data_IF_027619732961
#
_entry.id   IF_027619732961
#
_cell.length_a   1.000
_cell.length_b   1.000
_cell.length_c   1.000
_cell.angle_alpha   90.00
_cell.angle_beta   90.00
_cell.angle_gamma   90.00
#
_symmetry.space_group_name_H-M   'P 1'
#
loop_
_entity.id
_entity.type
_entity.pdbx_description
1 polymer ?
#
# COMPACT_ATOMS: atom_id res chain seq x y z
N UNK A 1 9.84 34.68 36.71
CA UNK A 1 8.28 34.60 37.59
C UNK A 1 7.14 35.25 37.09
N UNK A 2 6.10 35.23 36.95
CA UNK A 2 5.15 35.26 35.95
C UNK A 2 3.87 34.64 36.56
N UNK A 3 3.11 35.85 37.47
CA UNK A 3 1.89 35.19 38.29
C UNK A 3 0.96 35.12 36.94
N UNK A 4 0.01 33.67 37.42
CA UNK A 4 -0.46 33.76 36.53
C UNK A 4 -1.77 33.45 37.60
N UNK A 5 -3.15 34.14 37.16
CA UNK A 5 -4.44 34.69 38.33
C UNK A 5 -4.96 33.23 38.32
N UNK A 6 -5.42 32.77 39.06
CA UNK A 6 -6.81 31.63 39.03
C UNK A 6 -8.22 32.66 39.45
N UNK A 7 -8.95 32.61 38.22
CA UNK A 7 -10.08 32.64 38.18
C UNK A 7 -11.25 31.64 38.56
N UNK A 8 -11.21 32.45 40.11
CA UNK A 8 -12.38 30.84 40.36
C UNK A 8 -14.07 31.03 39.81
N UNK A 9 -14.73 29.94 38.91
CA UNK A 9 -15.96 30.44 38.52
C UNK A 9 -16.81 29.36 39.25
N UNK A 10 -17.65 30.50 39.80
CA UNK A 10 -18.76 29.94 40.91
C UNK A 10 -20.12 28.95 39.54
N UNK A 11 -19.57 27.97 39.70
CA UNK A 11 -21.32 26.91 39.13
C UNK A 11 -22.30 27.04 39.94
N UNK A 12 -23.52 27.52 39.42
CA UNK A 12 -25.02 27.46 40.24
C UNK A 12 -25.18 26.07 40.10
N UNK A 13 -25.72 25.65 40.72
CA UNK A 13 -26.26 24.16 41.04
C UNK A 13 -27.59 24.23 41.01
N UNK A 14 -28.23 24.13 39.95
CA UNK A 14 -30.19 24.35 39.76
C UNK A 14 -30.41 22.83 39.95
N UNK A 15 -31.37 22.63 40.80
CA UNK A 15 -31.77 21.38 40.98
C UNK A 15 -32.96 21.14 39.95
N UNK A 16 -32.55 20.57 39.33
CA UNK A 16 -33.41 19.66 37.89
C UNK A 16 -34.38 18.70 39.01
N UNK A 17 -35.83 19.14 38.93
CA UNK A 17 -36.99 18.40 39.79
C UNK A 17 -37.61 16.90 38.74
N UNK A 18 -36.65 15.84 39.26
CA UNK A 18 -36.86 14.63 38.46
C UNK A 18 -38.51 14.72 38.41
N UNK A 19 -39.59 14.34 37.41
CA UNK A 19 -40.44 13.28 37.24
C UNK A 19 -40.41 12.16 37.23
N UNK A 20 -40.37 11.56 39.14
CA UNK A 20 -40.63 10.15 39.23
C UNK A 20 -41.69 9.69 38.60
N UNK A 21 -41.76 8.95 37.54
CA UNK A 21 -43.45 8.01 37.00
C UNK A 21 -42.88 6.68 38.00
N UNK A 22 -43.63 6.82 38.99
CA UNK A 22 -43.72 5.84 40.10
C UNK A 22 -45.20 5.23 39.26
N UNK A 23 -44.34 3.78 38.32
CA UNK A 23 -45.24 2.98 37.62
C UNK A 23 -45.57 2.08 39.24
N UNK A 24 -46.57 1.91 39.59
CA UNK A 24 -47.36 1.44 40.91
C UNK A 24 -47.35 -0.11 40.03
N UNK A 25 -46.44 -1.23 40.18
CA UNK A 25 -46.96 -2.12 40.06
C UNK A 25 -47.79 -2.83 41.29
N UNK A 26 -49.04 -2.61 40.59
CA UNK A 26 -50.33 -2.87 41.36
C UNK A 26 -49.88 -4.79 41.43
N UNK A 27 -49.09 -5.57 42.53
CA UNK A 27 -49.16 -6.78 43.00
C UNK A 27 -50.71 -6.90 43.62
N UNK A 28 -51.69 -6.76 42.86
CA UNK A 28 -53.05 -7.15 42.78
C UNK A 28 -53.74 -8.10 43.47
N UNK A 29 -53.50 -9.16 44.53
CA UNK A 29 -53.62 -10.60 44.58
C UNK A 29 -55.04 -11.17 43.92
N UNK A 30 -55.13 -12.01 43.45
CA UNK A 30 -56.29 -13.31 43.48
C UNK A 30 -57.15 -12.97 42.87
N UNK A 31 -56.89 -13.06 41.17
CA UNK A 31 -57.66 -13.74 40.22
C UNK A 31 -56.91 -15.15 39.56
N UNK A 32 -58.27 -16.25 40.19
CA UNK A 32 -57.78 -17.53 39.44
C UNK A 32 -58.24 -17.16 38.33
N UNK A 33 -57.35 -17.32 36.71
CA UNK A 33 -57.43 -17.72 35.88
C UNK A 33 -57.35 -16.84 34.77
N UNK A 34 -56.68 -16.18 34.54
CA UNK A 34 -56.05 -15.28 33.64
C UNK A 34 -54.85 -15.87 33.06
N UNK A 35 -55.08 -16.31 31.85
CA UNK A 35 -54.19 -16.65 31.21
C UNK A 35 -53.05 -15.39 31.12
N UNK A 36 -51.83 -15.22 31.04
CA UNK A 36 -50.95 -14.00 30.64
C UNK A 36 -51.61 -13.52 29.31
N UNK A 37 -52.17 -12.60 28.49
CA UNK A 37 -52.68 -12.35 27.68
C UNK A 37 -51.16 -12.25 26.34
N UNK A 38 -49.85 -11.83 26.95
CA UNK A 38 -48.92 -11.85 26.02
C UNK A 38 -48.85 -13.93 26.38
N UNK A 39 -48.86 -14.31 25.23
CA UNK A 39 -48.17 -15.58 24.75
C UNK A 39 -46.83 -15.29 24.97
N UNK A 40 -46.17 -16.75 24.73
CA UNK A 40 -44.29 -16.20 24.81
C UNK A 40 -43.77 -15.26 24.36
N UNK A 41 -42.45 -14.63 25.14
CA UNK A 41 -42.08 -13.49 24.74
C UNK A 41 -40.88 -13.41 23.69
N UNK A 42 -41.12 -12.56 23.05
CA UNK A 42 -39.89 -12.85 21.64
C UNK A 42 -38.87 -12.98 22.18
N UNK A 43 -38.13 -14.10 21.19
CA UNK A 43 -36.51 -14.59 21.43
C UNK A 43 -35.88 -13.67 21.78
N UNK A 44 -34.84 -13.40 22.41
CA UNK A 44 -33.79 -12.90 22.45
C UNK A 44 -33.29 -12.07 21.45
N UNK A 45 -33.38 -11.03 21.02
CA UNK A 45 -32.55 -9.98 20.33
C UNK A 45 -30.72 -10.37 20.56
N UNK A 46 -29.69 -11.17 19.25
CA UNK A 46 -28.31 -10.95 19.54
C UNK A 46 -27.96 -9.44 20.18
N UNK A 47 -28.36 -8.67 20.48
CA UNK A 47 -27.95 -7.45 20.57
C UNK A 47 -27.05 -8.12 22.11
N UNK A 48 -26.29 -6.65 22.15
CA UNK A 48 -25.20 -6.43 22.87
C UNK A 48 -25.76 -6.59 24.47
N UNK A 49 -27.01 -5.48 24.57
CA UNK A 49 -28.41 -6.22 26.30
C UNK A 49 -29.10 -6.58 25.67
N UNK A 50 -29.07 -7.98 26.30
CA UNK A 50 -30.87 -8.91 26.25
C UNK A 50 -32.03 -7.79 26.29
N UNK A 51 -32.51 -7.69 25.86
CA UNK A 51 -33.97 -6.86 26.38
C UNK A 51 -34.65 -7.59 27.45
N UNK A 52 -35.42 -7.15 27.74
CA UNK A 52 -35.98 -7.09 29.21
C UNK A 52 -37.94 -6.97 28.89
N UNK A 53 -38.37 -7.79 28.77
CA UNK A 53 -39.74 -8.40 28.09
C UNK A 53 -40.70 -8.22 29.41
N UNK A 54 -41.40 -6.95 29.35
CA UNK A 54 -42.41 -7.07 30.30
C UNK A 54 -43.90 -7.43 29.33
N UNK A 55 -44.81 -7.99 30.25
CA UNK A 55 -46.44 -8.26 29.79
C UNK A 55 -47.06 -6.64 29.68
N UNK A 56 -47.32 -5.76 29.38
CA UNK A 56 -48.44 -4.49 29.62
C UNK A 56 -49.43 -4.52 29.23
N UNK A 57 -50.44 -4.32 29.73
CA UNK A 57 -51.88 -4.53 28.71
C UNK A 57 -51.88 -5.44 27.53
N UNK A 58 -51.49 -6.70 27.60
CA UNK A 58 -51.61 -7.62 26.43
C UNK A 58 -50.53 -7.01 25.21
N UNK A 59 -49.42 -6.40 25.41
CA UNK A 59 -48.52 -6.03 24.43
C UNK A 59 -47.14 -6.21 25.47
N UNK A 60 -45.85 -7.03 25.00
CA UNK A 60 -44.76 -7.37 25.01
C UNK A 60 -43.62 -5.95 25.04
N UNK A 61 -43.40 -5.37 25.53
CA UNK A 61 -42.70 -3.81 26.35
C UNK A 61 -40.92 -4.31 26.71
N UNK A 62 -40.05 -3.91 25.54
CA UNK A 62 -38.94 -3.80 25.90
C UNK A 62 -38.37 -2.81 27.19
N UNK A 63 -38.62 -3.13 28.89
CA UNK A 63 -38.25 -2.25 29.39
C UNK A 63 -37.30 -2.31 30.01
N UNK A 64 -36.01 -3.27 29.15
CA UNK A 64 -34.41 -2.94 29.23
C UNK A 64 -34.06 -1.43 29.12
N UNK A 65 -34.80 -0.27 28.62
CA UNK A 65 -34.39 1.18 28.55
C UNK A 65 -33.86 0.82 27.02
N UNK A 66 -34.05 1.91 26.35
CA UNK A 66 -33.03 1.90 25.41
C UNK A 66 -31.45 1.82 25.44
N UNK A 67 -30.73 1.10 25.04
CA UNK A 67 -29.44 0.97 25.66
C UNK A 67 -28.96 2.13 25.07
N UNK A 68 -28.10 2.45 26.39
CA UNK A 68 -27.39 3.73 25.89
C UNK A 68 -26.06 3.32 24.55
N UNK A 69 -26.76 4.63 23.94
CA UNK A 69 -25.97 4.51 22.58
C UNK A 69 -23.93 3.95 23.27
N UNK A 70 -23.37 3.03 22.15
CA UNK A 70 -22.15 2.58 22.83
C UNK A 70 -21.37 3.72 22.56
N UNK A 71 -20.57 4.05 23.69
CA UNK A 71 -19.81 5.37 24.10
C UNK A 71 -18.49 5.39 23.39
N UNK A 72 -17.77 6.30 22.35
CA UNK A 72 -16.41 5.98 22.42
C UNK A 72 -15.14 6.16 23.72
N UNK A 73 -14.42 5.23 23.50
CA UNK A 73 -13.11 5.95 24.64
C UNK A 73 -12.91 6.84 24.80
N UNK A 74 -12.47 7.39 25.82
CA UNK A 74 -11.92 9.11 25.69
C UNK A 74 -10.91 9.03 24.86
N UNK A 75 -9.98 8.01 25.19
CA UNK A 75 -8.38 7.86 24.32
C UNK A 75 -8.79 6.75 23.48
N UNK A 76 -7.64 6.79 22.41
CA UNK A 76 -7.88 5.58 21.44
C UNK A 76 -7.66 3.91 22.11
N UNK A 77 -8.45 3.50 22.12
CA UNK A 77 -8.46 2.35 22.37
C UNK A 77 -6.83 1.31 22.05
N UNK A 78 -6.09 0.23 22.67
CA UNK A 78 -5.16 -0.48 22.37
C UNK A 78 -5.78 -1.52 21.03
N UNK A 79 -5.14 -1.66 19.86
CA UNK A 79 -5.74 -3.02 19.61
C UNK A 79 -5.68 -4.49 20.05
N UNK A 80 -6.92 -5.31 19.92
CA UNK A 80 -7.67 -6.25 20.54
C UNK A 80 -8.06 -5.54 21.76
N UNK A 81 -8.47 -4.82 22.26
CA UNK A 81 -8.99 -4.39 23.31
C UNK A 81 -10.41 -4.50 23.11
N UNK A 82 -11.24 -4.94 24.37
CA UNK A 82 -12.84 -5.22 24.17
C UNK A 82 -13.52 -3.77 24.04
N UNK A 83 -14.41 -3.80 23.61
CA UNK A 83 -15.36 -2.87 22.56
C UNK A 83 -16.78 -3.32 22.96
N UNK A 84 -17.40 -2.37 23.16
CA UNK A 84 -19.16 -2.16 23.70
C UNK A 84 -19.91 -3.04 22.53
N UNK A 85 -19.53 -2.99 21.36
CA UNK A 85 -20.20 -2.89 19.61
C UNK A 85 -19.50 -3.25 18.71
N UNK A 86 -19.55 -4.64 17.88
CA UNK A 86 -19.35 -4.69 16.78
C UNK A 86 -19.64 -4.00 15.38
N UNK A 87 -18.83 -3.27 14.87
CA UNK A 87 -18.98 -2.24 14.30
C UNK A 87 -18.66 -0.73 14.45
N UNK A 88 -18.96 -0.76 15.87
CA UNK A 88 -18.25 0.48 16.50
C UNK A 88 -17.43 1.57 15.86
N UNK A 89 -18.01 2.47 15.33
CA UNK A 89 -16.65 3.36 14.92
C UNK A 89 -16.44 4.64 15.44
N UNK A 90 -14.92 4.73 16.22
CA UNK A 90 -14.63 6.03 16.81
C UNK A 90 -13.58 6.62 15.92
N UNK A 91 -13.93 7.88 15.50
CA UNK A 91 -12.35 8.96 15.23
C UNK A 91 -11.80 9.31 16.87
N UNK A 92 -10.52 9.60 16.20
CA UNK A 92 -10.02 10.42 17.36
C UNK A 92 -8.16 11.72 16.49
N UNK A 93 -8.31 12.51 16.78
CA UNK A 93 -7.48 13.50 16.58
C UNK A 93 -6.28 13.04 17.15
N UNK A 94 -5.42 12.84 17.06
CA UNK A 94 -3.58 12.75 16.98
C UNK A 94 -2.74 13.73 16.33
N UNK A 95 -2.08 13.64 16.99
CA UNK A 95 -1.43 14.66 16.77
C UNK A 95 -0.02 13.76 15.73
N UNK A 96 0.38 14.21 14.50
CA UNK A 96 1.19 13.22 13.99
C UNK A 96 2.60 13.32 14.08
N UNK A 97 3.57 12.67 14.32
CA UNK A 97 5.02 12.55 14.46
C UNK A 97 5.70 13.10 12.68
N UNK A 98 4.56 13.10 11.93
CA UNK A 98 5.08 13.97 10.74
C UNK A 98 4.87 14.75 9.91
N UNK A 99 4.27 15.85 10.88
CA UNK A 99 3.72 16.62 10.59
C UNK A 99 3.40 17.96 11.36
N UNK A 100 3.28 19.42 11.02
CA UNK A 100 2.76 20.33 12.13
C UNK A 100 1.37 20.20 12.46
N UNK A 101 0.47 18.88 12.11
CA UNK A 101 -0.59 18.69 11.85
C UNK A 101 -1.57 17.75 12.68
N UNK A 102 -3.11 17.05 13.07
CA UNK A 102 -3.42 16.64 13.56
C UNK A 102 -3.93 15.45 12.57
N UNK A 103 -4.40 14.52 12.18
CA UNK A 103 -4.58 13.35 12.00
C UNK A 103 -6.12 12.80 12.26
N UNK A 104 -6.96 12.43 11.85
CA UNK A 104 -8.23 11.20 11.94
C UNK A 104 -8.07 10.02 11.93
N UNK A 105 -7.90 9.70 13.08
CA UNK A 105 -7.42 8.10 13.14
C UNK A 105 -8.79 7.29 13.44
N UNK A 106 -9.30 6.36 12.88
CA UNK A 106 -10.54 5.60 12.86
C UNK A 106 -10.30 4.44 13.61
N UNK A 107 -10.78 4.16 14.50
CA UNK A 107 -10.95 2.64 15.51
C UNK A 107 -12.43 2.09 15.25
N UNK A 108 -11.93 0.67 14.85
CA UNK A 108 -13.76 0.35 14.48
C UNK A 108 -13.41 -1.25 15.51
N UNK A 109 -14.44 -1.47 16.10
CA UNK A 109 -14.65 -2.42 16.79
C UNK A 109 -15.12 -3.96 15.84
N UNK A 110 -14.04 -4.56 16.03
CA UNK A 110 -14.11 -5.94 15.05
C UNK A 110 -14.47 -7.05 16.27
N UNK A 111 -14.43 -8.54 15.88
CA UNK A 111 -14.75 -9.66 16.35
C UNK A 111 -13.75 -10.24 17.46
N UNK A 112 -12.53 -9.34 17.26
CA UNK A 112 -11.39 -9.32 18.10
C UNK A 112 -11.31 -7.95 18.71
N UNK A 113 -12.08 -6.98 19.10
CA UNK A 113 -11.76 -6.24 20.14
C UNK A 113 -11.34 -5.13 18.45
N UNK A 114 -10.88 -3.90 19.26
CA UNK A 114 -10.70 -2.70 18.73
C UNK A 114 -9.40 -2.72 17.45
N UNK A 115 -9.77 -2.37 16.47
CA UNK A 115 -8.95 -2.27 15.23
C UNK A 115 -8.60 -1.16 15.18
N UNK A 116 -7.50 -0.58 15.01
CA UNK A 116 -7.28 1.05 14.25
C UNK A 116 -6.72 0.95 13.05
N UNK A 117 -6.87 1.45 11.77
CA UNK A 117 -6.70 1.38 10.49
C UNK A 117 -5.54 2.90 10.73
N UNK A 118 -4.76 2.70 9.98
CA UNK A 118 -3.42 4.00 10.75
C UNK A 118 -3.88 4.38 9.18
N UNK A 119 -4.05 5.95 8.60
CA UNK A 119 -3.63 6.34 8.05
C UNK A 119 -2.05 6.81 8.23
N UNK A 120 -1.21 6.24 8.43
CA UNK A 120 0.26 6.33 8.62
C UNK A 120 0.93 7.31 7.79
N UNK A 121 0.93 8.68 8.14
CA UNK A 121 1.43 9.55 7.77
C UNK A 121 3.16 9.12 7.63
N UNK A 122 3.75 9.03 6.55
CA UNK A 122 4.90 8.55 6.48
C UNK A 122 5.62 9.92 6.80
N UNK A 123 6.64 9.90 7.44
CA UNK A 123 7.60 11.08 7.59
C UNK A 123 8.21 11.25 6.40
N UNK A 124 9.11 12.69 6.16
CA UNK A 124 9.40 12.75 4.68
C UNK A 124 10.71 11.91 4.85
N UNK A 125 10.77 11.37 3.53
CA UNK A 125 12.33 10.34 3.30
C UNK A 125 13.32 10.98 3.78
N UNK A 126 14.44 10.49 4.24
CA UNK A 126 15.40 11.49 4.45
C UNK A 126 16.50 10.41 3.86
N UNK A 127 16.75 10.96 2.60
CA UNK A 127 17.69 10.61 1.44
C UNK A 127 19.18 10.89 1.51
N UNK A 128 20.06 10.73 1.48
CA UNK A 128 21.53 10.69 1.14
C UNK A 128 21.61 11.65 -0.13
N UNK A 129 21.59 12.69 -0.23
CA UNK A 129 22.12 13.57 -1.38
C UNK A 129 23.18 13.22 -2.24
N UNK A 130 23.74 11.94 -2.05
CA UNK A 130 24.56 11.26 -3.23
C UNK A 130 24.48 9.54 -2.66
N UNK A 131 24.25 8.77 -4.39
CA UNK A 131 23.92 7.63 -4.14
C UNK A 131 24.71 6.85 -3.35
N UNK A 132 24.22 6.21 -2.58
CA UNK A 132 24.66 4.46 -1.26
C UNK A 132 24.98 3.98 -2.41
N UNK A 133 26.30 2.62 -1.82
CA UNK A 133 26.49 1.79 -2.34
C UNK A 133 25.49 0.60 -2.02
N UNK A 134 25.45 -0.39 -2.60
CA UNK A 134 24.53 -1.56 -2.21
C UNK A 134 25.02 -2.21 -1.35
N UNK A 135 24.14 -2.62 -0.50
CA UNK A 135 25.05 -3.09 0.47
C UNK A 135 25.68 -2.43 1.62
N UNK A 136 25.91 -1.32 1.68
CA UNK A 136 26.68 -0.11 2.71
C UNK A 136 25.13 -0.01 3.95
N UNK A 137 26.09 0.32 5.08
CA UNK A 137 25.40 0.80 6.36
C UNK A 137 24.40 1.97 6.17
N UNK A 138 23.08 1.69 6.67
CA UNK A 138 21.92 2.43 6.15
C UNK A 138 21.76 2.90 7.83
N UNK A 139 22.28 2.35 9.08
CA UNK A 139 21.99 2.62 10.06
C UNK A 139 21.70 4.18 11.07
N UNK A 140 22.43 5.38 10.11
CA UNK A 140 22.66 6.25 10.70
C UNK A 140 21.51 7.22 9.97
N UNK A 141 20.40 6.55 9.15
CA UNK A 141 19.37 7.62 8.24
C UNK A 141 18.11 6.92 8.57
N UNK A 142 17.10 7.67 9.38
CA UNK A 142 16.00 7.98 9.35
C UNK A 142 15.14 7.98 8.41
N UNK A 143 14.44 6.65 8.33
CA UNK A 143 13.49 6.91 7.02
C UNK A 143 13.86 7.10 5.81
N UNK A 144 14.71 5.93 5.21
CA UNK A 144 15.58 6.06 4.02
C UNK A 144 14.62 4.98 3.06
N UNK A 145 13.30 5.48 2.78
CA UNK A 145 12.88 4.19 1.41
C UNK A 145 12.64 5.54 0.48
N UNK A 146 12.11 4.66 -0.82
CA UNK A 146 12.05 5.35 -2.30
C UNK A 146 13.21 6.66 -2.56
N UNK A 147 14.33 6.27 -2.00
CA UNK A 147 15.29 7.38 -2.42
C UNK A 147 15.79 7.17 -3.98
N UNK A 148 15.21 8.57 -4.42
CA UNK A 148 15.25 8.43 -6.20
C UNK A 148 16.50 9.22 -6.51
N UNK A 149 17.62 8.43 -6.67
CA UNK A 149 18.78 9.23 -7.94
C UNK A 149 18.75 9.00 -9.40
N UNK A 150 19.20 10.68 -9.81
CA UNK A 150 19.41 10.41 -11.48
C UNK A 150 20.82 9.50 -11.88
N UNK A 151 21.08 8.63 -12.27
CA UNK A 151 22.19 7.71 -12.83
C UNK A 151 22.37 8.37 -14.47
N UNK A 152 23.61 9.14 -14.71
CA UNK A 152 23.56 9.17 -16.40
C UNK A 152 24.15 7.45 -16.44
N UNK A 153 23.62 6.75 -17.64
CA UNK A 153 23.84 5.94 -18.24
C UNK A 153 24.15 6.35 -20.25
N UNK A 154 25.21 6.58 -20.54
CA UNK A 154 25.69 7.00 -21.86
C UNK A 154 24.25 7.54 -22.54
N UNK A 155 24.74 9.08 -22.11
CA UNK A 155 24.20 10.29 -22.53
C UNK A 155 22.66 10.09 -22.14
N UNK A 156 21.47 9.28 -21.60
CA UNK A 156 20.60 9.35 -20.64
C UNK A 156 20.36 8.92 -19.21
N UNK A 157 19.82 9.95 -18.60
CA UNK A 157 19.86 9.58 -17.15
C UNK A 157 18.62 8.97 -16.97
N UNK A 158 18.57 8.13 -16.47
CA UNK A 158 18.00 7.02 -15.66
C UNK A 158 17.76 6.89 -14.17
N UNK A 159 16.03 6.93 -13.62
CA UNK A 159 16.30 6.95 -12.16
C UNK A 159 16.70 5.72 -11.95
N UNK A 160 17.74 5.62 -10.53
CA UNK A 160 17.65 4.30 -9.69
C UNK A 160 16.87 4.72 -8.32
N UNK A 161 15.89 3.79 -7.98
CA UNK A 161 15.37 3.71 -6.19
C UNK A 161 16.17 2.95 -5.31
N UNK A 162 16.55 3.69 -4.12
CA UNK A 162 17.26 3.00 -3.14
C UNK A 162 16.16 2.85 -2.15
N UNK A 163 16.45 1.56 -0.80
CA UNK A 163 16.15 1.84 0.14
C UNK A 163 17.05 1.22 1.44
N UNK A 164 16.47 1.99 2.60
CA UNK A 164 17.06 0.73 3.75
C UNK A 164 16.73 -0.44 3.45
N UNK A 165 17.06 -1.24 3.66
CA UNK A 165 16.96 -2.51 4.47
C UNK A 165 17.04 -3.08 5.85
N UNK A 166 16.05 -2.86 6.60
CA UNK A 166 16.04 -3.35 8.08
C UNK A 166 16.25 -4.88 8.38
N UNK A 167 15.82 -5.17 7.24
CA UNK A 167 15.98 -6.74 7.89
C UNK A 167 17.26 -7.27 8.27
N UNK A 168 18.29 -6.38 8.14
CA UNK A 168 19.52 -6.77 7.75
C UNK A 168 19.67 -6.33 9.35
N UNK A 169 21.18 -6.74 9.92
CA UNK A 169 21.89 -6.36 11.36
C UNK A 169 23.51 -6.65 11.05
N UNK A 170 23.92 -5.12 10.73
CA UNK A 170 23.50 -3.64 10.52
C UNK A 170 22.55 -3.21 9.19
N UNK A 171 21.21 -2.74 9.64
CA UNK A 171 20.10 -2.32 8.00
C UNK A 171 21.64 -1.86 7.09
N UNK A 172 21.10 -2.11 6.29
CA UNK A 172 21.69 -2.26 4.64
C UNK A 172 21.34 -1.19 3.60
N UNK A 173 21.81 -0.85 2.93
CA UNK A 173 21.38 -0.03 1.78
C UNK A 173 20.64 -1.04 0.74
N UNK A 174 19.94 -1.36 -0.24
CA UNK A 174 18.92 -1.88 -1.09
C UNK A 174 18.42 -1.31 -2.46
N UNK A 175 18.78 -1.58 -3.43
CA UNK A 175 18.61 -1.25 -4.78
C UNK A 175 16.98 -1.61 -5.06
N UNK A 176 15.33 -0.80 -4.85
CA UNK A 176 14.65 -1.43 -4.98
C UNK A 176 14.09 -1.38 -6.69
N UNK A 177 14.82 -0.61 -7.31
CA UNK A 177 14.66 -0.51 -9.03
C UNK A 177 15.67 -0.12 -9.32
N UNK A 178 16.95 -0.89 -10.13
CA UNK A 178 18.57 -0.49 -11.31
C UNK A 178 17.71 0.69 -12.25
N UNK A 179 19.22 1.33 -12.37
CA UNK A 179 18.82 2.03 -13.59
C UNK A 179 18.67 1.24 -15.04
N UNK A 180 17.84 1.54 -15.92
CA UNK A 180 17.37 0.60 -17.29
C UNK A 180 18.16 1.57 -17.97
N UNK A 181 19.37 1.10 -18.19
CA UNK A 181 20.89 1.29 -19.17
C UNK A 181 20.17 0.35 -20.62
N UNK A 182 19.07 -0.16 -20.88
CA UNK A 182 18.83 -0.72 -21.94
C UNK A 182 18.72 -0.25 -23.26
N UNK A 183 19.49 -0.35 -24.13
CA UNK A 183 19.73 -0.11 -25.78
C UNK A 183 20.86 -0.35 -25.74
N UNK A 184 21.01 -1.86 -26.38
CA UNK A 184 22.42 -2.25 -27.05
C UNK A 184 22.79 -1.08 -28.00
N UNK A 185 21.92 -0.67 -28.70
CA UNK A 185 22.49 0.19 -29.87
C UNK A 185 23.06 1.88 -29.59
N UNK A 186 22.79 1.85 -27.71
CA UNK A 186 24.37 2.99 -27.54
C UNK A 186 25.47 2.47 -27.18
N UNK A 187 25.83 1.42 -26.94
CA UNK A 187 27.17 0.58 -27.44
C UNK A 187 27.82 1.01 -28.36
N UNK A 188 29.03 2.08 -28.24
CA UNK A 188 29.56 2.33 -29.69
C UNK A 188 30.70 1.63 -30.01
N UNK A 189 31.25 0.72 -28.98
CA UNK A 189 32.11 -0.32 -29.19
C UNK A 189 32.45 -1.42 -28.83
N UNK A 190 32.76 -2.31 -29.51
CA UNK A 190 32.88 -4.24 -29.74
C UNK A 190 33.26 -4.45 -28.27
N UNK A 191 34.26 -3.87 -27.62
CA UNK A 191 34.81 -4.42 -26.41
C UNK A 191 33.31 -4.48 -25.65
N UNK A 192 32.96 -3.32 -25.18
CA UNK A 192 32.09 -2.77 -24.10
C UNK A 192 30.57 -3.75 -24.30
N UNK A 193 30.34 -3.89 -25.94
CA UNK A 193 29.06 -4.56 -26.52
C UNK A 193 29.27 -5.90 -26.04
N UNK A 194 30.48 -6.82 -26.25
CA UNK A 194 30.42 -7.93 -26.09
C UNK A 194 30.80 -8.09 -24.47
N UNK A 195 31.16 -7.56 -23.76
CA UNK A 195 30.93 -7.12 -22.31
C UNK A 195 29.39 -7.07 -21.36
N UNK A 196 28.64 -6.70 -22.19
CA UNK A 196 27.34 -6.50 -22.13
C UNK A 196 26.54 -7.48 -21.81
N UNK A 197 25.85 -8.25 -21.16
CA UNK A 197 24.74 -9.47 -21.06
C UNK A 197 23.59 -8.96 -21.90
N UNK A 198 23.19 -10.09 -22.68
CA UNK A 198 22.58 -9.62 -23.63
C UNK A 198 22.54 -8.89 -24.72
N UNK A 199 23.49 -8.41 -25.25
CA UNK A 199 24.06 -7.40 -26.18
C UNK A 199 25.40 -8.83 -27.14
N UNK A 200 25.17 -8.10 -28.50
CA UNK A 200 26.37 -8.98 -29.57
C UNK A 200 26.50 -7.60 -30.49
N UNK A 201 27.85 -7.59 -30.38
CA UNK A 201 28.93 -6.87 -31.73
C UNK A 201 27.85 -6.75 -33.21
N UNK A 202 27.35 -6.51 -33.86
CA UNK A 202 27.66 -7.03 -35.39
C UNK A 202 28.10 -5.79 -36.18
N UNK A 203 28.65 -6.75 -37.46
CA UNK A 203 29.68 -6.34 -38.41
C UNK A 203 28.84 -6.19 -39.74
N UNK A 204 28.61 -5.06 -40.92
CA UNK A 204 28.33 -5.77 -42.00
C UNK A 204 28.90 -6.31 -42.92
N UNK A 205 28.42 -7.80 -43.63
CA UNK A 205 28.79 -8.74 -44.22
C UNK A 205 29.39 -8.11 -45.71
N UNK A 206 30.19 -8.90 -46.04
CA UNK A 206 31.02 -8.60 -46.97
C UNK A 206 29.94 -8.93 -48.54
N UNK A 207 29.13 -7.84 -49.33
CA UNK A 207 28.50 -7.99 -50.22
C UNK A 207 26.91 -8.11 -50.34
N UNK A 208 26.51 -8.06 -49.05
CA UNK A 208 24.80 -7.28 -49.13
C UNK A 208 24.51 -6.17 -48.37
N UNK A 209 23.42 -5.51 -49.10
CA UNK A 209 22.67 -4.15 -49.23
C UNK A 209 23.28 -3.82 -47.40
N UNK A 210 23.51 -2.08 -47.59
CA UNK A 210 23.77 -1.45 -46.37
C UNK A 210 22.82 -1.71 -45.39
N UNK A 211 21.56 -2.49 -45.04
CA UNK A 211 20.95 -2.88 -43.93
C UNK A 211 20.97 -2.84 -42.34
N UNK A 212 22.58 -3.54 -42.01
CA UNK A 212 22.79 -3.06 -40.77
C UNK A 212 24.35 -2.34 -41.08
N UNK A 213 24.09 -1.62 -40.07
CA UNK A 213 25.65 -0.54 -39.50
C UNK A 213 26.03 -1.38 -38.46
N UNK A 214 27.32 -0.89 -38.53
CA UNK A 214 28.42 -1.68 -38.05
C UNK A 214 27.94 -1.12 -36.28
N UNK A 215 27.87 -1.78 -35.46
CA UNK A 215 27.16 -1.78 -33.72
C UNK A 215 26.89 -2.97 -33.03
N UNK A 216 26.27 -2.36 -31.92
CA UNK A 216 25.85 -3.55 -30.91
C UNK A 216 24.42 -3.52 -30.73
N UNK A 217 24.21 -4.66 -30.48
CA UNK A 217 22.45 -4.95 -30.94
C UNK A 217 21.82 -6.46 -30.09
N UNK A 218 20.71 -6.50 -29.54
CA UNK A 218 20.30 -7.24 -28.51
C UNK A 218 20.64 -8.76 -29.12
N UNK A 219 21.42 -9.81 -28.43
CA UNK A 219 21.09 -10.96 -28.42
C UNK A 219 20.05 -12.18 -28.77
N UNK A 220 18.90 -11.20 -28.58
CA UNK A 220 17.43 -11.95 -28.97
C UNK A 220 17.01 -12.34 -30.37
N UNK A 221 17.74 -13.99 -30.68
CA UNK A 221 17.63 -14.38 -32.45
C UNK A 221 15.91 -14.36 -32.42
N UNK A 222 15.07 -13.49 -33.24
CA UNK A 222 13.59 -13.70 -33.06
C UNK A 222 13.81 -14.80 -34.25
N UNK A 223 14.48 -15.16 -34.81
CA UNK A 223 14.48 -16.96 -35.70
C UNK A 223 13.50 -17.95 -34.93
N UNK A 224 13.69 -17.75 -33.58
CA UNK A 224 13.64 -18.67 -32.30
C UNK A 224 12.72 -18.50 -31.29
N UNK A 225 12.63 -16.94 -31.08
CA UNK A 225 12.03 -16.33 -29.78
C UNK A 225 10.61 -16.20 -30.22
N UNK A 226 10.74 -15.16 -31.90
CA UNK A 226 9.74 -14.44 -32.13
C UNK A 226 10.33 -12.92 -31.73
N UNK A 227 9.21 -12.16 -31.90
CA UNK A 227 9.20 -10.42 -31.69
C UNK A 227 8.16 -10.18 -31.43
N UNK A 228 8.16 -8.69 -29.67
CA UNK A 228 7.02 -8.98 -28.69
C UNK A 228 6.79 -7.88 -29.32
N UNK A 229 5.29 -6.73 -29.05
CA UNK A 229 5.24 -5.58 -30.00
C UNK A 229 4.52 -5.47 -31.45
N UNK A 230 4.11 -6.55 -32.17
CA UNK A 230 4.09 -6.74 -33.46
C UNK A 230 5.52 -6.16 -34.59
N UNK A 231 6.33 -5.93 -33.54
CA UNK A 231 8.16 -6.02 -34.23
C UNK A 231 7.76 -7.27 -35.07
N UNK A 232 8.18 -6.95 -36.79
CA UNK A 232 8.88 -8.04 -37.21
C UNK A 232 10.31 -8.50 -37.18
N UNK A 233 10.34 -9.85 -37.76
CA UNK A 233 11.68 -10.55 -37.34
C UNK A 233 12.44 -10.71 -38.54
N UNK A 234 13.38 -9.67 -38.80
CA UNK A 234 14.43 -9.57 -39.97
C UNK A 234 14.94 -10.46 -40.25
N UNK A 235 16.10 -11.31 -40.75
CA UNK A 235 16.55 -12.26 -40.93
C UNK A 235 17.77 -11.73 -40.93
N UNK A 236 18.90 -11.52 -40.66
CA UNK A 236 20.50 -10.78 -41.18
C UNK A 236 21.01 -12.95 -41.34
N UNK A 237 22.05 -12.25 -42.85
CA UNK A 237 22.74 -13.29 -42.72
C UNK A 237 24.10 -13.12 -42.08
N UNK A 238 24.23 -12.90 -40.95
CA UNK A 238 25.82 -12.66 -40.23
C UNK A 238 26.91 -13.18 -40.44
N UNK A 239 28.05 -12.82 -41.27
CA UNK A 239 29.01 -13.40 -41.71
C UNK A 239 30.31 -13.27 -41.02
N UNK A 240 30.40 -13.58 -39.64
CA UNK A 240 31.04 -13.30 -38.71
C UNK A 240 32.79 -13.70 -39.34
N UNK A 241 33.14 -14.05 -40.69
CA UNK A 241 34.26 -14.01 -41.28
C UNK A 241 34.74 -13.10 -41.91
N UNK A 242 34.34 -11.46 -41.26
CA UNK A 242 34.99 -10.56 -41.74
C UNK A 242 36.26 -10.56 -42.16
N UNK A 243 37.49 -11.40 -42.51
CA UNK A 243 38.53 -11.69 -43.12
C UNK A 243 38.72 -13.17 -43.56
N UNK A 244 37.85 -13.79 -43.98
CA UNK A 244 38.02 -15.34 -44.19
C UNK A 244 37.20 -15.04 -44.89
N UNK A 245 37.46 -15.98 -46.16
CA UNK A 245 36.80 -16.75 -47.16
C UNK A 245 35.16 -17.02 -46.89
N UNK A 246 34.27 -16.36 -47.66
CA UNK A 246 32.80 -16.19 -46.96
C UNK A 246 31.89 -17.49 -47.35
N UNK A 247 32.32 -18.71 -47.75
CA UNK A 247 31.77 -19.95 -48.33
C UNK A 247 31.48 -21.00 -47.08
N UNK A 248 31.98 -20.33 -45.80
CA UNK A 248 32.15 -21.12 -43.95
C UNK A 248 31.47 -21.01 -42.93
N UNK A 249 30.93 -19.50 -43.06
CA UNK A 249 30.29 -18.98 -41.58
C UNK A 249 28.85 -18.68 -41.69
N UNK A 250 28.11 -19.16 -42.54
CA UNK A 250 26.10 -18.52 -42.47
C UNK A 250 25.81 -19.35 -41.77
N UNK A 251 25.60 -18.58 -40.39
CA UNK A 251 24.25 -19.03 -39.35
C UNK A 251 23.57 -17.68 -39.36
N UNK A 252 22.29 -17.46 -40.16
CA UNK A 252 21.15 -16.37 -40.44
C UNK A 252 20.99 -16.04 -38.83
N UNK A 253 20.84 -14.67 -38.26
CA UNK A 253 20.29 -14.22 -37.03
C UNK A 253 19.25 -13.63 -37.23
N UNK A 254 18.27 -13.42 -36.29
CA UNK A 254 16.83 -12.76 -36.39
C UNK A 254 17.43 -11.41 -35.28
N UNK A 255 17.12 -10.31 -36.35
CA UNK A 255 16.71 -9.46 -34.88
C UNK A 255 14.95 -8.69 -34.70
N UNK A 256 14.79 -8.02 -34.30
CA UNK A 256 13.36 -7.50 -33.93
C UNK A 256 13.74 -6.19 -34.61
N UNK A 257 12.84 -5.96 -35.78
CA UNK A 257 12.77 -4.51 -36.19
C UNK A 257 10.76 -3.93 -36.45
N UNK A 258 10.94 -2.72 -35.82
CA UNK A 258 9.38 -2.24 -35.53
C UNK A 258 9.09 -1.92 -37.63
N UNK A 259 8.10 -2.41 -37.95
CA UNK A 259 7.69 -2.17 -39.05
C UNK A 259 7.76 -1.01 -39.87
N UNK A 260 8.35 -0.66 -40.87
CA UNK A 260 8.42 0.65 -41.51
C UNK A 260 7.00 1.52 -41.13
N UNK A 261 6.28 2.67 -40.95
CA UNK A 261 5.40 3.11 -41.11
C UNK A 261 5.00 3.25 -42.27
N UNK A 262 2.95 3.05 -41.93
CA UNK A 262 2.21 2.85 -43.05
C UNK A 262 2.70 3.77 -44.38
N UNK A 263 2.20 4.18 -45.36
CA UNK A 263 2.29 4.85 -46.36
C UNK A 263 0.85 5.12 -46.77
N UNK A 264 -0.10 5.72 -45.80
CA UNK A 264 -1.10 6.56 -45.73
C UNK A 264 -1.52 6.76 -46.90
#
# INVERSE_FOLDING_TARGET
MRLLRFGFAAALLVPLAGCESLIQIDDGGGGAGGESECGPPPPPNNGPCPPSWHCIDGEWVDTAGACPDPECPANQPSTGESCQKIGQKCSYSIEEPCGSGYSDYVSTCTATGWMTVYNACQPEPTCPKEMPLEGSDCSGWDYPYFCQYDVACLDIISPVSMSCDYATNPPSWHVDSPAVCTGCEIIGDAASCLGTDGCQWLVPGCGEGQQVIEGCYPMNDCLQDGCSGGDICTPYEHNPCWNALCDSCNAPIGFCQSPPPDPG
#
